data_IF_444612990411
#
_entry.id   IF_444612990411
#
_cell.length_a   1.000
_cell.length_b   1.000
_cell.length_c   1.000
_cell.angle_alpha   90.00
_cell.angle_beta   90.00
_cell.angle_gamma   90.00
#
_symmetry.space_group_name_H-M   'P 1'
#
loop_
_entity.id
_entity.type
_entity.pdbx_description
1 polymer ?
#
# COMPACT_ATOMS: atom_id res chain seq x y z
N UNK A 1 -13.33 16.24 22.96
CA UNK A 1 -12.95 14.85 22.20
C UNK A 1 -13.80 13.78 21.82
N UNK A 2 -14.46 13.59 23.32
CA UNK A 2 -15.82 12.41 22.54
C UNK A 2 -16.40 13.01 21.77
N UNK A 3 -16.66 12.13 20.64
CA UNK A 3 -17.28 12.56 19.14
C UNK A 3 -16.54 12.94 18.41
N UNK A 4 -15.53 13.45 18.09
CA UNK A 4 -14.58 14.00 16.65
C UNK A 4 -13.61 12.72 16.54
N UNK A 5 -13.04 12.29 17.13
CA UNK A 5 -12.12 11.22 16.64
C UNK A 5 -12.38 9.18 16.83
N UNK A 6 -12.57 8.76 15.72
CA UNK A 6 -12.83 7.72 16.15
C UNK A 6 -11.54 6.59 15.81
N UNK A 7 -11.09 5.12 16.33
CA UNK A 7 -10.07 5.02 16.44
C UNK A 7 -10.35 3.52 15.51
N UNK A 8 -9.63 3.05 14.32
CA UNK A 8 -9.98 1.90 14.00
C UNK A 8 -9.54 0.89 15.05
N UNK A 9 -10.29 -0.66 14.66
CA UNK A 9 -10.38 -2.17 15.65
C UNK A 9 -9.14 -2.60 15.62
N UNK A 10 -7.98 -1.90 14.82
CA UNK A 10 -6.66 -2.47 15.71
C UNK A 10 -6.05 -2.12 17.15
N UNK A 11 -6.79 -0.42 17.30
CA UNK A 11 -6.03 -0.25 18.35
C UNK A 11 -7.54 -0.52 19.76
N UNK A 12 -6.39 -1.68 20.15
CA UNK A 12 -7.48 -2.57 21.70
C UNK A 12 -6.61 -2.36 22.76
N UNK A 13 -7.30 -1.63 23.72
CA UNK A 13 -7.13 -2.41 25.28
C UNK A 13 -6.18 -0.93 25.74
N UNK A 14 -4.88 -1.30 25.93
CA UNK A 14 -3.54 -0.75 26.67
C UNK A 14 -3.09 0.22 25.13
N UNK A 15 -3.26 -0.27 23.88
CA UNK A 15 -2.99 1.02 23.18
C UNK A 15 -3.72 1.75 22.68
N UNK A 16 -5.60 1.79 23.09
CA UNK A 16 -6.57 2.69 22.84
C UNK A 16 -6.46 3.66 23.74
N UNK A 17 -5.99 3.17 25.42
CA UNK A 17 -5.83 4.25 26.35
C UNK A 17 -4.36 4.64 26.17
N UNK A 18 -3.54 4.07 25.55
CA UNK A 18 -2.01 5.07 25.37
C UNK A 18 -2.13 5.91 24.59
N UNK A 19 -3.36 5.78 23.37
CA UNK A 19 -3.53 7.02 22.55
C UNK A 19 -3.93 8.28 22.84
N UNK A 20 -5.71 7.55 23.35
CA UNK A 20 -6.33 8.45 23.98
C UNK A 20 -5.59 9.23 24.72
N UNK A 21 -4.76 9.20 25.60
CA UNK A 21 -3.65 10.20 26.76
C UNK A 21 -3.23 11.00 26.13
N UNK A 22 -2.42 9.93 25.02
CA UNK A 22 -1.17 10.89 24.32
C UNK A 22 -2.11 12.17 23.76
N UNK A 23 -3.19 11.97 22.47
CA UNK A 23 -3.89 12.58 21.77
C UNK A 23 -4.63 13.69 22.85
N UNK A 24 -4.78 13.28 23.88
CA UNK A 24 -5.48 14.66 25.00
C UNK A 24 -4.79 15.78 25.89
N UNK A 25 -3.16 15.37 25.98
CA UNK A 25 -2.35 16.03 26.04
C UNK A 25 -2.10 16.55 25.37
N UNK A 26 -1.42 16.16 24.21
CA UNK A 26 -0.59 16.97 22.81
C UNK A 26 -2.03 18.32 22.69
N UNK A 27 -3.22 17.37 22.60
CA UNK A 27 -4.35 18.80 21.80
C UNK A 27 -4.95 19.67 22.63
N UNK A 28 -4.69 19.50 24.12
CA UNK A 28 -4.94 20.42 25.35
C UNK A 28 -3.59 21.86 24.94
N UNK A 29 -2.37 21.18 24.49
CA UNK A 29 -1.15 21.86 24.65
C UNK A 29 -1.07 22.70 23.07
N UNK A 30 -1.26 21.99 22.03
CA UNK A 30 -1.48 22.94 20.94
C UNK A 30 -2.50 23.73 20.52
N UNK A 31 -3.91 22.93 20.89
CA UNK A 31 -4.94 23.35 21.05
C UNK A 31 -5.67 23.87 22.32
N UNK A 32 -5.48 25.11 23.26
CA UNK A 32 -6.23 24.88 24.11
C UNK A 32 -7.96 25.65 24.09
N UNK A 33 -8.55 26.33 23.27
CA UNK A 33 -9.72 26.44 22.30
C UNK A 33 -10.15 25.12 22.12
N UNK A 34 -11.42 24.72 22.63
CA UNK A 34 -12.31 23.57 22.55
C UNK A 34 -13.15 24.07 20.59
N UNK A 35 -13.31 24.98 20.44
CA UNK A 35 -13.71 25.63 19.16
C UNK A 35 -12.40 25.29 18.20
N UNK A 36 -11.08 25.73 18.18
CA UNK A 36 -10.25 25.13 17.32
C UNK A 36 -10.23 23.59 16.53
N UNK A 37 -10.24 24.03 15.02
CA UNK A 37 -10.00 22.86 14.03
C UNK A 37 -8.43 22.67 14.54
N UNK A 38 -8.60 20.89 14.69
CA UNK A 38 -7.73 20.18 14.87
C UNK A 38 -7.33 19.27 13.90
N UNK A 39 -5.86 19.91 12.97
CA UNK A 39 -5.33 18.57 12.10
C UNK A 39 -5.14 17.83 12.50
N UNK A 40 -5.62 16.69 11.36
CA UNK A 40 -5.15 15.19 11.09
C UNK A 40 -3.61 14.74 11.72
N UNK A 41 -2.69 15.54 11.45
CA UNK A 41 -1.29 15.49 11.55
C UNK A 41 -1.06 15.77 13.28
N UNK A 42 -2.13 15.70 14.10
CA UNK A 42 -1.71 16.37 15.53
C UNK A 42 -2.53 15.57 16.33
N UNK A 43 -2.88 13.93 15.53
CA UNK A 43 -3.29 12.94 16.31
C UNK A 43 -2.14 12.11 16.81
N UNK A 44 -1.22 12.30 16.32
CA UNK A 44 0.10 11.34 17.43
C UNK A 44 -0.02 9.85 17.08
N UNK A 45 -0.64 9.23 16.02
CA UNK A 45 -0.70 7.88 15.91
C UNK A 45 0.35 7.18 15.51
N UNK A 46 1.46 7.98 14.49
CA UNK A 46 2.08 7.89 14.19
C UNK A 46 3.37 7.74 15.10
N UNK A 47 3.59 8.13 16.41
CA UNK A 47 4.58 8.25 17.39
C UNK A 47 4.36 6.82 17.88
N UNK A 48 2.65 6.57 18.19
CA UNK A 48 2.39 5.11 18.81
C UNK A 48 2.83 4.17 18.03
N UNK A 49 2.83 4.10 16.72
CA UNK A 49 2.87 3.53 15.96
C UNK A 49 4.52 2.61 15.58
N UNK A 50 4.94 3.75 15.61
CA UNK A 50 6.39 3.84 15.68
C UNK A 50 7.33 2.95 17.17
N UNK A 51 6.55 3.08 18.14
CA UNK A 51 6.53 2.35 19.38
C UNK A 51 6.21 0.58 18.98
N UNK A 52 5.05 0.46 18.57
CA UNK A 52 4.50 -0.74 18.55
C UNK A 52 4.67 -1.37 17.58
N UNK A 53 5.54 -1.05 16.70
CA UNK A 53 6.20 -1.51 15.68
C UNK A 53 7.90 -2.41 15.97
N UNK A 54 8.23 -1.30 16.94
CA UNK A 54 9.60 -1.83 17.43
C UNK A 54 9.29 -3.19 18.41
N UNK A 55 8.41 -2.94 18.93
CA UNK A 55 7.32 -4.46 20.06
C UNK A 55 7.67 -5.53 18.99
N UNK A 56 6.74 -5.28 17.91
CA UNK A 56 6.55 -6.18 16.92
C UNK A 56 8.05 -7.05 16.83
N UNK A 57 9.19 -6.56 16.75
CA UNK A 57 10.23 -6.94 16.29
C UNK A 57 10.85 -7.74 17.50
N UNK A 58 10.20 -7.46 18.45
CA UNK A 58 10.66 -8.17 19.86
C UNK A 58 9.38 -9.71 20.26
N UNK A 59 8.61 -9.17 19.80
CA UNK A 59 7.51 -10.26 20.23
C UNK A 59 6.25 -10.09 19.13
N UNK A 60 6.51 -10.76 18.06
CA UNK A 60 5.34 -10.91 16.66
C UNK A 60 4.36 -11.24 17.05
N UNK A 61 4.41 -12.63 18.06
CA UNK A 61 2.74 -13.09 17.96
C UNK A 61 1.68 -11.95 19.17
N UNK A 62 2.36 -11.34 19.73
CA UNK A 62 1.93 -10.49 20.45
C UNK A 62 1.67 -9.08 20.06
N UNK A 63 2.51 -8.70 19.31
CA UNK A 63 2.37 -7.12 18.87
C UNK A 63 2.13 -6.67 17.00
N UNK A 64 1.71 -8.13 16.98
CA UNK A 64 1.48 -7.83 15.09
C UNK A 64 0.25 -7.53 14.84
N UNK A 65 -0.65 -6.35 15.56
CA UNK A 65 -1.48 -5.76 15.26
C UNK A 65 -1.24 -4.10 15.16
N UNK A 66 -0.19 -4.03 14.07
CA UNK A 66 -0.06 -2.54 13.57
C UNK A 66 -1.14 -1.65 12.62
N UNK A 67 -1.81 -2.28 12.61
CA UNK A 67 -2.65 -1.52 11.66
C UNK A 67 -3.31 -0.19 12.20
N UNK A 68 -2.90 0.72 12.22
CA UNK A 68 -3.17 1.54 13.01
C UNK A 68 -4.45 2.92 11.60
N UNK A 69 -5.14 3.24 11.84
CA UNK A 69 -5.85 3.57 11.49
C UNK A 69 -7.39 4.77 12.41
N UNK A 70 -7.42 5.59 11.84
CA UNK A 70 -8.79 6.52 12.38
C UNK A 70 -9.80 7.42 11.64
N UNK A 71 -10.65 7.71 11.99
CA UNK A 71 -11.77 8.48 11.21
C UNK A 71 -11.96 9.53 12.15
N UNK A 72 -12.32 11.04 11.64
CA UNK A 72 -12.37 12.23 11.86
C UNK A 72 -13.90 12.37 11.53
N UNK A 73 -15.10 12.87 12.44
CA UNK A 73 -16.22 13.16 12.40
C UNK A 73 -16.94 11.55 11.59
N UNK A 74 -18.33 11.81 11.97
CA UNK A 74 -19.43 10.54 11.79
C UNK A 74 -19.17 9.94 10.17
N UNK A 75 -19.24 10.79 9.20
CA UNK A 75 -19.28 10.51 7.63
C UNK A 75 -17.50 10.45 7.48
N UNK A 76 -16.50 10.77 7.92
CA UNK A 76 -15.15 10.52 7.61
C UNK A 76 -14.65 9.15 6.98
N UNK A 77 -14.09 9.38 6.23
CA UNK A 77 -12.99 8.38 5.35
C UNK A 77 -11.92 8.04 6.07
N UNK A 78 -11.76 6.31 6.40
CA UNK A 78 -11.16 5.92 7.43
C UNK A 78 -9.33 5.90 6.70
N UNK A 79 -8.56 7.23 7.88
CA UNK A 79 -7.36 7.18 7.11
C UNK A 79 -6.44 5.83 7.91
N UNK A 80 -5.19 5.26 7.41
CA UNK A 80 -4.32 4.45 8.11
C UNK A 80 -2.95 5.56 8.42
N UNK A 81 -2.50 5.48 9.55
CA UNK A 81 -1.49 5.83 9.78
C UNK A 81 0.06 5.25 9.30
N UNK A 82 0.80 5.82 8.20
CA UNK A 82 1.83 5.17 8.17
C UNK A 82 3.19 5.76 8.55
N UNK A 83 4.26 4.74 8.53
CA UNK A 83 5.32 5.48 9.23
C UNK A 83 6.23 5.07 8.13
N UNK A 84 7.14 6.42 7.91
CA UNK A 84 8.17 6.85 6.77
C UNK A 84 9.35 6.00 7.17
N UNK A 85 9.47 5.95 7.88
CA UNK A 85 11.13 5.75 8.16
C UNK A 85 10.90 3.95 8.40
N UNK A 86 10.06 2.91 8.64
CA UNK A 86 9.91 1.82 8.63
C UNK A 86 10.20 1.54 6.83
N UNK A 87 10.04 1.64 6.20
CA UNK A 87 10.09 1.79 4.42
C UNK A 87 11.51 1.55 4.45
N UNK A 88 12.03 0.28 4.24
CA UNK A 88 13.41 -0.81 3.63
C UNK A 88 13.00 0.55 2.17
N UNK A 89 14.34 0.81 1.74
CA UNK A 89 13.69 1.72 0.28
C UNK A 89 13.73 0.62 -0.74
N UNK A 90 14.47 -0.76 -0.47
CA UNK A 90 14.35 -2.27 -1.56
C UNK A 90 13.76 -2.42 -1.78
N UNK A 91 12.56 -2.99 -0.82
CA UNK A 91 11.80 -3.80 -0.36
C UNK A 91 10.00 -3.77 -1.09
N UNK A 92 9.33 -4.92 -1.18
CA UNK A 92 7.83 -5.27 -0.97
C UNK A 92 7.62 -4.77 0.67
N UNK A 93 7.16 -3.77 0.93
CA UNK A 93 6.08 -3.01 1.94
C UNK A 93 5.24 -4.50 2.64
N UNK A 94 5.00 -4.04 3.80
CA UNK A 94 3.91 -5.08 4.44
C UNK A 94 2.45 -4.76 4.40
N UNK A 95 2.22 -3.50 3.83
CA UNK A 95 1.64 -2.22 3.65
C UNK A 95 0.66 -2.96 2.59
N UNK A 96 -0.79 -2.98 2.39
CA UNK A 96 -1.45 -3.11 1.63
C UNK A 96 -1.46 -1.89 -0.13
N UNK A 97 -0.70 -2.10 -0.57
CA UNK A 97 -0.58 -1.63 -1.73
C UNK A 97 -2.27 -0.64 -1.96
N UNK A 98 -1.52 1.07 -2.51
CA UNK A 98 -2.83 1.82 -2.97
C UNK A 98 -4.16 1.11 -3.73
N UNK A 99 -4.98 1.44 -3.75
CA UNK A 99 -5.92 0.69 -5.17
C UNK A 99 -5.25 0.96 -6.38
N UNK A 100 -5.82 0.19 -7.02
CA UNK A 100 -4.56 0.13 -8.39
C UNK A 100 -3.27 -0.57 -9.06
N UNK A 101 -2.65 -0.07 -7.88
CA UNK A 101 -1.22 -0.93 -7.65
C UNK A 101 -1.44 -2.28 -7.64
N UNK A 102 -0.23 -3.22 -8.31
CA UNK A 102 0.04 -4.43 -7.53
C UNK A 102 1.70 -5.01 -8.30
N UNK A 103 2.12 -5.66 -7.22
CA UNK A 103 3.57 -5.87 -7.55
C UNK A 103 3.34 -7.10 -8.51
N UNK A 104 4.32 -7.82 -9.44
CA UNK A 104 4.45 -9.00 -10.31
C UNK A 104 5.53 -9.13 -10.68
N UNK A 105 5.85 -10.28 -11.21
CA UNK A 105 7.00 -10.90 -11.42
C UNK A 105 6.91 -11.47 -12.37
N UNK A 106 8.45 -11.04 -13.13
CA UNK A 106 8.54 -11.68 -14.51
C UNK A 106 9.75 -12.36 -14.25
N UNK A 107 9.40 -13.94 -14.79
CA UNK A 107 10.48 -15.02 -14.91
C UNK A 107 11.65 -14.81 -15.52
N UNK A 108 11.94 -13.73 -16.05
CA UNK A 108 13.22 -12.74 -17.54
C UNK A 108 13.05 -14.23 -18.34
N UNK A 109 14.01 -13.58 -19.53
CA UNK A 109 14.13 -14.36 -20.48
C UNK A 109 15.64 -15.33 -20.72
N UNK A 110 16.03 -15.83 -21.43
CA UNK A 110 17.17 -16.96 -21.32
C UNK A 110 18.52 -16.24 -20.82
N UNK A 111 19.06 -15.02 -20.63
CA UNK A 111 19.53 -14.37 -20.07
C UNK A 111 19.48 -13.57 -19.07
N UNK A 112 18.19 -13.00 -18.43
CA UNK A 112 18.14 -12.05 -17.74
C UNK A 112 17.71 -12.51 -16.49
N UNK A 113 17.57 -12.47 -15.61
CA UNK A 113 17.22 -12.73 -13.84
C UNK A 113 15.67 -12.72 -13.90
N UNK A 114 14.89 -13.43 -13.17
CA UNK A 114 13.81 -13.00 -12.57
C UNK A 114 13.55 -11.52 -12.19
N UNK A 115 12.48 -10.88 -12.36
CA UNK A 115 12.64 -9.24 -11.57
C UNK A 115 11.30 -8.86 -11.39
N UNK A 116 11.13 -8.02 -10.03
CA UNK A 116 9.98 -7.64 -9.58
C UNK A 116 9.85 -5.95 -10.52
N UNK A 117 8.33 -6.26 -10.76
CA UNK A 117 7.91 -4.77 -11.20
C UNK A 117 6.79 -4.22 -10.92
N UNK A 118 6.60 -3.63 -10.54
CA UNK A 118 4.89 -2.28 -10.16
C UNK A 118 4.45 -2.24 -11.14
N UNK A 119 3.17 -2.26 -11.18
CA UNK A 119 2.01 -2.19 -11.91
C UNK A 119 1.38 -1.40 -11.36
N UNK A 120 1.01 0.14 -11.85
CA UNK A 120 0.42 1.27 -11.52
C UNK A 120 -0.95 1.14 -12.48
N UNK A 121 -2.34 1.24 -12.03
CA UNK A 121 -3.59 1.30 -12.95
C UNK A 121 -3.90 2.24 -12.39
N UNK A 122 -3.89 3.76 -13.25
CA UNK A 122 -4.94 5.00 -12.98
C UNK A 122 -6.39 5.13 -13.77
N UNK A 123 -7.60 4.96 -13.21
CA UNK A 123 -8.62 5.64 -14.01
C UNK A 123 -8.77 7.32 -14.32
N UNK A 124 -8.91 7.37 -14.81
CA UNK A 124 -8.91 8.95 -15.48
C UNK A 124 -10.15 9.35 -16.30
N UNK A 125 -10.40 10.68 -16.42
CA UNK A 125 -11.65 10.70 -17.55
C UNK A 125 -10.83 11.09 -19.10
N UNK A 126 -11.60 9.93 -20.17
CA UNK A 126 -11.05 9.65 -21.60
C UNK A 126 -11.82 8.59 -21.79
N UNK A 127 -11.53 8.04 -23.04
CA UNK A 127 -12.37 7.01 -23.47
C UNK A 127 -10.44 6.13 -23.77
N UNK A 128 -10.77 4.73 -23.57
CA UNK A 128 -9.29 3.67 -24.25
C UNK A 128 -8.35 3.46 -22.88
N UNK A 129 -7.47 2.63 -23.27
CA UNK A 129 -6.54 2.27 -22.45
C UNK A 129 -4.86 2.53 -22.64
N UNK A 130 -3.95 3.38 -22.06
CA UNK A 130 -3.03 3.49 -22.25
C UNK A 130 -2.07 3.19 -21.34
N UNK A 131 -0.48 2.33 -22.22
CA UNK A 131 0.42 1.96 -21.53
C UNK A 131 1.48 3.38 -21.58
N UNK A 132 1.92 3.75 -20.58
CA UNK A 132 2.48 5.26 -20.51
C UNK A 132 4.54 4.73 -20.64
N UNK A 133 4.83 3.58 -20.10
CA UNK A 133 6.52 3.51 -19.95
C UNK A 133 6.95 3.18 -20.92
N UNK A 134 7.46 3.29 -21.84
CA UNK A 134 8.04 3.02 -23.06
C UNK A 134 9.47 3.25 -22.82
N UNK A 135 10.71 2.91 -23.29
CA UNK A 135 10.34 1.31 -23.35
C UNK A 135 9.90 0.55 -22.00
N UNK A 136 8.77 -0.45 -22.35
CA UNK A 136 8.22 -1.51 -21.37
C UNK A 136 9.68 -2.43 -21.94
N UNK A 137 10.30 -3.08 -20.80
CA UNK A 137 11.37 -3.99 -20.48
C UNK A 137 10.50 -5.23 -21.68
N UNK A 138 12.03 -5.74 -21.99
CA UNK A 138 12.19 -6.66 -23.25
C UNK A 138 10.95 -7.95 -22.76
N UNK A 139 11.44 -8.61 -21.23
CA UNK A 139 10.44 -9.66 -21.20
C UNK A 139 9.04 -9.80 -20.89
N UNK A 140 8.35 -8.48 -20.60
CA UNK A 140 7.44 -7.88 -20.19
C UNK A 140 6.41 -7.37 -21.55
N UNK A 141 7.48 -7.06 -22.79
CA UNK A 141 6.38 -6.78 -23.55
C UNK A 141 5.63 -7.05 -24.57
N UNK A 142 5.34 -8.71 -24.00
CA UNK A 142 4.47 -9.68 -24.68
C UNK A 142 3.10 -9.65 -24.03
N UNK A 143 3.74 -9.44 -22.66
CA UNK A 143 3.01 -9.58 -21.69
C UNK A 143 1.62 -8.20 -21.65
N UNK A 144 2.34 -7.34 -21.12
CA UNK A 144 1.62 -5.81 -21.77
C UNK A 144 0.91 -6.11 -22.68
N UNK A 145 1.26 -6.20 -24.46
CA UNK A 145 0.72 -6.14 -25.33
C UNK A 145 -0.58 -6.91 -25.34
N UNK A 146 -0.53 -8.36 -24.49
CA UNK A 146 -1.46 -9.25 -24.22
C UNK A 146 -2.73 -8.39 -23.23
N UNK A 147 -2.09 -7.83 -22.62
CA UNK A 147 -3.12 -7.22 -21.48
C UNK A 147 -3.83 -6.14 -22.07
N UNK A 148 -3.28 -5.08 -22.67
CA UNK A 148 -3.28 -4.14 -23.48
C UNK A 148 -4.84 -4.58 -24.83
N UNK A 149 -4.49 -5.34 -25.41
CA UNK A 149 -5.71 -6.29 -26.17
C UNK A 149 -6.66 -6.63 -25.56
N UNK A 150 -6.79 -6.94 -24.48
CA UNK A 150 -7.34 -7.73 -23.16
C UNK A 150 -8.38 -6.60 -22.35
N UNK A 151 -7.48 -5.53 -22.25
CA UNK A 151 -8.23 -3.97 -21.54
C UNK A 151 -9.36 -3.27 -23.00
N UNK A 152 -8.91 -3.52 -24.07
CA UNK A 152 -9.48 -2.91 -25.14
C UNK A 152 -10.56 -3.96 -25.43
N UNK A 153 -10.66 -4.86 -25.32
CA UNK A 153 -11.86 -5.73 -26.03
C UNK A 153 -12.59 -5.82 -24.85
N UNK A 154 -12.36 -5.44 -23.42
CA UNK A 154 -13.08 -5.11 -22.40
C UNK A 154 -13.51 -4.05 -22.07
N UNK A 155 -12.77 -2.91 -22.54
CA UNK A 155 -13.10 -1.55 -22.18
C UNK A 155 -14.33 -1.31 -21.86
N UNK A 156 -15.24 -1.56 -22.33
CA UNK A 156 -16.54 -1.23 -21.94
C UNK A 156 -17.57 -1.99 -20.44
N UNK A 157 -17.04 -2.79 -20.76
CA UNK A 157 -17.60 -3.93 -18.95
C UNK A 157 -16.89 -3.34 -17.93
N UNK A 158 -15.33 -2.62 -18.19
CA UNK A 158 -14.39 -2.49 -17.29
C UNK A 158 -14.07 -1.09 -16.66
N UNK A 159 -14.28 -0.12 -17.69
CA UNK A 159 -13.95 0.90 -17.52
C UNK A 159 -15.39 1.98 -17.74
N UNK A 160 -15.80 1.26 -18.27
CA UNK A 160 -17.85 2.39 -18.66
C UNK A 160 -16.95 3.54 -20.07
N UNK A 161 -17.45 4.88 -19.34
CA UNK A 161 -17.26 5.75 -20.51
C UNK A 161 -16.09 6.45 -19.78
N UNK A 162 -15.28 5.98 -18.67
CA UNK A 162 -13.78 5.96 -18.60
C UNK A 162 -12.88 5.45 -19.33
N UNK A 163 -11.04 6.06 -19.12
CA UNK A 163 -10.16 5.93 -19.32
C UNK A 163 -9.17 5.27 -18.50
N UNK A 164 -8.64 3.87 -18.98
CA UNK A 164 -7.34 3.59 -18.09
C UNK A 164 -6.32 3.60 -18.28
N UNK A 165 -4.69 3.99 -17.60
CA UNK A 165 -4.09 4.50 -17.69
C UNK A 165 -3.26 3.25 -16.99
N UNK A 166 -1.87 2.32 -17.78
CA UNK A 166 -1.31 1.18 -17.15
C UNK A 166 0.27 1.86 -16.93
N UNK A 167 0.92 2.13 -15.91
CA UNK A 167 2.71 2.73 -16.01
C UNK A 167 2.93 1.27 -15.13
N UNK A 168 4.19 1.01 -15.79
CA UNK A 168 4.97 -0.37 -15.34
C UNK A 168 6.39 0.13 -14.86
N UNK A 169 6.67 0.60 -13.43
CA UNK A 169 7.84 0.87 -13.24
C UNK A 169 8.66 -0.37 -12.58
N UNK A 170 9.53 -0.53 -13.33
CA UNK A 170 10.91 -1.18 -13.05
C UNK A 170 11.29 -1.49 -11.29
N UNK A 171 10.71 -2.26 -10.43
CA UNK A 171 11.11 -2.42 -9.27
C UNK A 171 12.77 -3.16 -8.57
N UNK A 172 13.47 -2.37 -8.22
CA UNK A 172 14.38 -2.90 -7.11
C UNK A 172 15.37 -4.06 -7.75
N UNK A 173 16.47 -3.18 -8.46
CA UNK A 173 17.72 -4.41 -8.52
C UNK A 173 18.15 -5.87 -7.38
N UNK A 174 17.77 -4.58 -6.13
CA UNK A 174 18.47 -5.79 -5.13
C UNK A 174 17.60 -7.35 -4.49
N UNK A 175 16.47 -7.24 -4.49
CA UNK A 175 15.78 -8.70 -4.75
C UNK A 175 15.85 -9.40 -5.06
N UNK A 176 16.89 -9.40 -6.20
CA UNK A 176 17.50 -11.00 -7.21
C UNK A 176 18.02 -11.76 -6.11
N UNK A 177 19.06 -10.88 -4.89
CA UNK A 177 20.29 -11.37 -4.29
C UNK A 177 19.39 -12.62 -3.45
N UNK A 178 18.60 -12.69 -3.07
CA UNK A 178 17.87 -13.86 -1.94
C UNK A 178 17.21 -14.99 -2.13
N UNK A 179 17.94 -15.36 -3.71
CA UNK A 179 17.37 -16.83 -4.12
C UNK A 179 18.45 -17.25 -4.81
N UNK A 180 19.28 -18.21 -4.36
CA UNK A 180 20.32 -19.02 -5.11
C UNK A 180 19.33 -20.00 -5.58
N UNK A 181 19.10 -19.67 -6.51
CA UNK A 181 18.78 -21.24 -7.83
C UNK A 181 18.51 -22.46 -6.97
N UNK A 182 17.33 -22.57 -6.65
CA UNK A 182 16.05 -23.65 -6.63
C UNK A 182 15.78 -23.87 -8.24
N UNK A 183 16.17 -25.13 -8.60
CA UNK A 183 15.24 -25.89 -10.22
C UNK A 183 13.80 -25.60 -9.91
N UNK A 184 13.35 -24.72 -11.20
CA UNK A 184 11.72 -24.59 -10.92
C UNK A 184 11.27 -25.61 -10.92
N UNK A 185 10.68 -26.04 -9.99
CA UNK A 185 9.42 -27.58 -9.68
C UNK A 185 8.29 -26.78 -10.37
N UNK A 186 7.36 -27.55 -11.38
CA UNK A 186 6.61 -26.93 -11.55
C UNK A 186 5.15 -27.41 -10.86
N UNK A 187 5.17 -26.36 -9.86
CA UNK A 187 3.82 -26.78 -9.41
C UNK A 187 2.84 -26.13 -9.77
N UNK A 188 1.90 -27.10 -10.72
CA UNK A 188 0.70 -26.80 -10.99
C UNK A 188 -0.41 -26.47 -10.16
N UNK A 189 -0.55 -24.71 -9.95
CA UNK A 189 -1.98 -24.70 -9.20
C UNK A 189 -2.53 -24.39 -10.15
N UNK A 190 -3.76 -25.58 -10.45
CA UNK A 190 -5.02 -25.43 -11.38
C UNK A 190 -5.72 -23.84 -11.10
N UNK A 191 -5.84 -22.86 -11.33
CA UNK A 191 -7.12 -21.91 -11.61
C UNK A 191 -8.12 -22.79 -11.63
N UNK A 192 -9.05 -22.73 -10.60
CA UNK A 192 -10.54 -22.87 -9.92
C UNK A 192 -10.24 -22.86 -8.60
#
# INVERSE_FOLDING_TARGET
MQGRAFWGGALSGRDLNGVNKTVSGLLKLIYPDESAQVSDEDLALEVRRRVKEQQKRIGAAEFCNTHFSYTIGTEGVEKFVSTPELQSQNGIGDEPLECGQIWTLSPGGQDERPGLFRLEVIEGPGFGVRVLNNPVPAPFRELIRCAEQNLYARAAQLVGAGGATVRCTSGCPGWVKRYPSRPYRPCGYRLY
#
